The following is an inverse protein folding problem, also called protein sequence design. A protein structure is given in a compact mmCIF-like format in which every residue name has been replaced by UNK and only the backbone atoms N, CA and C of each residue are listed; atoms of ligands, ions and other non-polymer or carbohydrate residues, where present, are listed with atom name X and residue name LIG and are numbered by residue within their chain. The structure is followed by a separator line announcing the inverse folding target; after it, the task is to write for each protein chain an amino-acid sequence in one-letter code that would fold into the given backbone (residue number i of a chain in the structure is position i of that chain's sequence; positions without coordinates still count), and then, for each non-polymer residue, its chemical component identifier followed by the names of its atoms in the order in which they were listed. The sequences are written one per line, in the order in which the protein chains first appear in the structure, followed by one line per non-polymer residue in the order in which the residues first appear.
data_IF_480015385169
#
_entry.id   IF_480015385169
#
_cell.length_a   1.000
_cell.length_b   1.000
_cell.length_c   1.000
_cell.angle_alpha   90.00
_cell.angle_beta   90.00
_cell.angle_gamma   90.00
#
_symmetry.space_group_name_H-M   'P 1'
#
loop_
_entity.id
_entity.type
_entity.pdbx_description
1 polymer ?
#
# COMPACT_ATOMS: atom_id res chain seq x y z
N UNK A 1 -8.65 -7.30 -9.13
CA UNK A 1 -10.05 -7.87 -9.09
C UNK A 1 -10.44 -6.78 -8.59
N UNK A 2 -10.67 -5.63 -8.20
CA UNK A 2 -11.65 -4.30 -7.49
C UNK A 2 -12.56 -4.41 -7.99
N UNK A 3 -12.98 -4.66 -9.18
CA UNK A 3 -14.71 -4.98 -9.71
C UNK A 3 -15.80 -5.36 -9.01
N UNK A 4 -15.20 -7.03 -8.07
CA UNK A 4 -15.70 -7.33 -7.80
C UNK A 4 -16.01 -7.62 -5.65
N UNK A 5 -15.63 -6.97 -5.26
CA UNK A 5 -15.51 -6.82 -4.09
C UNK A 5 -16.64 -6.43 -3.46
N UNK A 6 -16.95 -5.36 -3.64
CA UNK A 6 -18.11 -4.79 -3.35
C UNK A 6 -19.57 -5.90 -3.49
N UNK A 7 -19.65 -6.16 -4.74
CA UNK A 7 -20.46 -6.97 -5.06
C UNK A 7 -20.98 -8.33 -4.07
N UNK A 8 -19.30 -9.01 -3.94
CA UNK A 8 -19.52 -10.20 -3.31
C UNK A 8 -19.69 -9.85 -1.87
N UNK A 9 -19.32 -8.50 -1.08
CA UNK A 9 -19.86 -8.53 0.31
C UNK A 9 -21.54 -7.68 -0.17
N UNK A 10 -22.05 -7.61 -1.28
CA UNK A 10 -23.76 -7.26 -1.60
C UNK A 10 -24.14 -8.84 -1.05
N UNK A 11 -23.60 -9.88 -1.91
CA UNK A 11 -24.17 -11.57 -1.97
C UNK A 11 -24.02 -11.95 -0.73
N UNK A 12 -22.93 -11.78 0.24
CA UNK A 12 -22.33 -12.37 1.37
C UNK A 12 -23.55 -11.73 2.00
N UNK A 13 -23.66 -10.34 2.34
CA UNK A 13 -24.58 -9.53 3.04
C UNK A 13 -26.24 -10.18 3.18
N UNK A 14 -26.42 -10.53 1.85
CA UNK A 14 -27.77 -11.18 1.37
C UNK A 14 -27.85 -12.84 2.39
N UNK A 15 -26.62 -13.26 1.98
CA UNK A 15 -26.42 -14.88 2.40
C UNK A 15 -26.40 -15.24 3.57
N UNK A 16 -25.45 -14.38 4.51
CA UNK A 16 -25.16 -14.46 5.85
C UNK A 16 -26.28 -13.27 7.08
N UNK A 17 -27.27 -12.64 6.28
CA UNK A 17 -27.76 -11.67 7.10
C UNK A 17 -26.78 -10.29 8.09
N UNK A 18 -25.63 -10.17 7.46
CA UNK A 18 -24.78 -9.08 8.17
C UNK A 18 -25.17 -7.98 7.32
N UNK A 19 -24.46 -6.65 7.87
CA UNK A 19 -24.82 -4.95 7.67
C UNK A 19 -24.12 -4.78 6.05
N UNK A 20 -24.93 -4.21 5.12
CA UNK A 20 -24.30 -4.08 3.82
C UNK A 20 -23.38 -3.16 3.85
N UNK A 21 -22.38 -2.90 3.21
CA UNK A 21 -21.89 -1.70 3.06
C UNK A 21 -22.28 -0.68 2.34
N UNK A 22 -22.23 0.73 2.93
CA UNK A 22 -22.66 1.57 2.29
C UNK A 22 -22.50 2.86 1.69
N UNK A 23 -21.11 2.89 1.35
CA UNK A 23 -19.72 3.44 0.59
C UNK A 23 -19.23 2.02 -0.44
N UNK A 24 -19.65 2.06 -1.59
CA UNK A 24 -18.66 1.63 -2.50
C UNK A 24 -17.08 1.78 -2.39
N UNK A 25 -16.63 2.41 -2.27
CA UNK A 25 -15.44 3.62 -2.78
C UNK A 25 -14.47 3.26 -1.84
N UNK A 26 -14.83 2.28 -0.89
CA UNK A 26 -14.22 1.76 -0.02
C UNK A 26 -13.42 0.41 -0.51
N UNK A 27 -14.09 -0.31 -1.61
CA UNK A 27 -13.96 -1.14 -2.28
C UNK A 27 -13.27 -0.66 -3.43
N UNK A 28 -12.93 -0.19 -4.33
CA UNK A 28 -12.13 0.52 -5.21
C UNK A 28 -10.96 0.55 -5.49
N UNK A 29 -10.42 0.73 -3.88
CA UNK A 29 -8.75 1.15 -4.13
C UNK A 29 -8.14 0.16 -2.64
N UNK A 30 -7.01 -0.87 -2.84
CA UNK A 30 -6.43 -1.02 -2.06
C UNK A 30 -6.19 -0.53 -0.28
N UNK A 31 -6.18 -0.62 0.77
CA UNK A 31 -6.46 -0.03 1.57
C UNK A 31 -4.94 0.46 1.95
N UNK A 32 -4.14 -0.12 1.45
CA UNK A 32 -2.66 0.36 1.62
C UNK A 32 -2.18 -0.70 0.48
N UNK A 33 -1.24 -0.09 -0.51
CA UNK A 33 -0.46 -0.83 -0.98
C UNK A 33 0.22 -1.89 -0.13
N UNK A 34 0.14 -2.75 -0.35
CA UNK A 34 1.15 -3.68 0.68
C UNK A 34 2.43 -3.87 0.68
N UNK A 35 3.04 -3.12 0.00
CA UNK A 35 4.17 -2.69 -0.14
C UNK A 35 4.61 -1.57 1.05
N UNK A 36 3.79 -1.16 1.66
CA UNK A 36 3.98 -0.50 2.77
C UNK A 36 4.51 1.06 2.48
N UNK A 37 4.83 1.47 1.48
CA UNK A 37 4.53 2.84 0.73
C UNK A 37 3.73 4.00 1.34
N UNK A 38 2.50 3.70 1.79
CA UNK A 38 1.72 4.71 2.71
C UNK A 38 1.90 4.84 3.93
N UNK A 39 2.87 4.01 4.64
CA UNK A 39 2.59 3.89 6.37
C UNK A 39 3.21 5.00 6.68
N UNK A 40 4.04 5.79 6.28
CA UNK A 40 4.17 6.95 6.80
C UNK A 40 3.11 8.22 7.33
N UNK A 41 1.81 7.88 6.49
CA UNK A 41 0.06 8.44 6.82
C UNK A 41 -0.10 7.82 7.96
N UNK A 42 -1.05 8.84 8.29
CA UNK A 42 -1.78 10.24 8.47
C UNK A 42 -0.17 11.11 8.39
N UNK A 43 0.12 12.17 7.96
CA UNK A 43 1.20 12.98 8.30
C UNK A 43 0.63 14.40 8.45
N UNK A 44 0.60 15.23 9.48
CA UNK A 44 0.51 16.70 9.56
C UNK A 44 1.55 17.64 9.22
N UNK A 45 1.55 18.49 8.21
CA UNK A 45 2.36 19.64 7.83
C UNK A 45 1.82 21.01 8.52
N UNK A 46 3.13 21.42 9.31
CA UNK A 46 2.51 22.60 9.88
C UNK A 46 3.41 24.23 9.19
N UNK A 47 2.52 25.14 8.96
CA UNK A 47 3.12 26.37 8.67
C UNK A 47 2.26 27.50 9.17
N UNK A 48 3.07 28.32 9.71
CA UNK A 48 2.70 29.85 10.21
C UNK A 48 2.80 31.05 9.38
N UNK A 49 1.35 31.62 9.97
CA UNK A 49 0.54 32.54 8.88
C UNK A 49 -0.10 33.35 9.59
N UNK A 50 0.15 34.74 9.42
CA UNK A 50 0.37 36.32 10.66
C UNK A 50 0.12 35.52 12.34
N UNK A 51 1.33 34.79 12.74
CA UNK A 51 1.64 34.00 14.03
C UNK A 51 0.34 33.04 14.53
N UNK A 52 -0.14 32.47 13.94
CA UNK A 52 -1.22 31.50 13.43
C UNK A 52 -0.70 30.08 12.52
N UNK A 53 -0.88 29.28 13.30
CA UNK A 53 -0.59 27.84 12.95
C UNK A 53 -2.01 27.28 11.94
N UNK A 54 -1.29 27.13 10.61
CA UNK A 54 -1.93 26.37 9.82
C UNK A 54 -1.60 24.78 9.55
N UNK A 55 -2.58 23.95 9.65
CA UNK A 55 -2.15 22.50 9.85
C UNK A 55 -3.14 21.61 8.54
N UNK A 56 -1.94 21.37 7.66
CA UNK A 56 -2.33 19.92 6.29
C UNK A 56 -2.76 18.94 6.65
N UNK A 57 -3.25 18.43 6.87
CA UNK A 57 -3.35 16.50 6.99
C UNK A 57 -3.48 15.97 5.49
N UNK A 58 -2.32 15.01 5.25
CA UNK A 58 -2.11 14.74 4.20
C UNK A 58 -2.39 12.97 4.81
N UNK A 59 -3.84 12.60 4.14
CA UNK A 59 -4.11 10.89 4.66
C UNK A 59 -4.73 10.10 3.63
N UNK A 60 -5.01 9.33 3.54
CA UNK A 60 -5.64 7.97 3.05
C UNK A 60 -7.23 8.49 2.93
N UNK A 61 -7.77 8.48 1.83
CA UNK A 61 -9.90 8.05 2.29
C UNK A 61 -10.20 7.39 3.11
N UNK A 62 -9.20 5.85 2.91
CA UNK A 62 -9.54 4.89 4.06
C UNK A 62 -9.44 5.60 5.63
N UNK A 63 -8.35 5.86 5.62
CA UNK A 63 -8.26 6.61 6.73
C UNK A 63 -8.92 7.28 7.36
N UNK A 64 -9.40 8.59 6.67
CA UNK A 64 -10.13 10.06 6.97
C UNK A 64 -11.13 9.31 7.84
N UNK A 65 -11.69 8.34 7.28
CA UNK A 65 -13.30 7.27 7.86
C UNK A 65 -13.10 7.53 9.08
N UNK A 66 -11.75 7.00 10.05
CA UNK A 66 -11.74 6.85 11.00
C UNK A 66 -11.20 7.88 12.31
N UNK A 67 -11.32 8.98 11.41
CA UNK A 67 -11.33 10.53 11.99
C UNK A 67 -12.65 11.06 12.56
N UNK A 68 -13.15 10.81 13.81
CA UNK A 68 -14.55 11.78 14.12
C UNK A 68 -14.43 13.22 13.95
N UNK A 69 -13.07 13.90 14.00
CA UNK A 69 -13.49 14.76 13.60
C UNK A 69 -13.49 15.49 11.93
N UNK A 70 -13.56 14.04 11.03
CA UNK A 70 -13.03 14.53 9.53
C UNK A 70 -14.17 15.35 9.27
N UNK A 71 -15.41 16.08 9.78
CA UNK A 71 -16.28 17.23 9.39
C UNK A 71 -16.11 18.43 9.49
N UNK A 72 -14.93 18.90 10.36
CA UNK A 72 -14.19 19.64 10.29
C UNK A 72 -13.06 20.38 9.38
N UNK A 73 -12.80 19.24 8.42
CA UNK A 73 -11.76 19.13 7.17
C UNK A 73 -13.03 19.63 5.87
N UNK A 74 -11.74 20.74 5.21
CA UNK A 74 -12.12 20.70 3.86
C UNK A 74 -11.26 19.85 2.45
N UNK A 75 -11.63 19.53 1.68
CA UNK A 75 -10.77 18.40 1.08
C UNK A 75 -10.11 19.64 -0.04
N UNK A 76 -8.98 19.77 0.01
CA UNK A 76 -8.50 20.86 -0.88
C UNK A 76 -7.35 19.85 -1.95
N UNK A 77 -7.02 18.65 -1.89
CA UNK A 77 -6.39 17.87 -2.62
C UNK A 77 -6.06 18.46 -4.68
N UNK A 78 -7.58 18.96 -5.03
CA UNK A 78 -6.86 19.68 -6.03
C UNK A 78 -6.77 20.96 -6.79
N UNK A 79 -6.32 21.56 -5.12
CA UNK A 79 -6.20 22.78 -5.35
C UNK A 79 -4.77 23.03 -4.82
N UNK A 80 -4.13 22.03 -4.72
CA UNK A 80 -2.81 21.66 -4.22
C UNK A 80 -1.95 20.51 -5.63
N UNK A 81 -2.93 20.19 -5.74
CA UNK A 81 -2.09 19.32 -6.96
C UNK A 81 -3.22 19.45 -8.20
N UNK A 82 -2.00 19.64 -9.31
CA UNK A 82 -2.58 19.62 -10.40
C UNK A 82 -2.19 18.64 -11.65
N UNK A 83 -1.41 17.24 -11.07
CA UNK A 83 -1.21 16.29 -11.80
C UNK A 83 -2.10 14.96 -11.36
N UNK A 84 -1.78 13.81 -11.94
CA UNK A 84 -2.02 12.24 -11.61
C UNK A 84 -1.17 12.19 -10.65
N UNK A 85 -1.68 12.05 -9.22
CA UNK A 85 -0.65 11.09 -8.53
C UNK A 85 -0.55 9.92 -8.57
N UNK A 86 0.17 8.97 -8.63
CA UNK A 86 0.40 7.58 -7.97
C UNK A 86 -0.13 7.23 -7.58
N UNK A 87 -0.55 7.84 -5.78
CA UNK A 87 -1.80 6.89 -5.34
C UNK A 87 -2.63 7.82 -5.16
N UNK A 88 -3.96 7.28 -5.87
CA UNK A 88 -5.18 8.17 -6.12
C UNK A 88 -6.39 8.22 -4.59
N UNK A 89 -5.71 7.00 -3.51
CA UNK A 89 -6.28 7.52 -2.44
C UNK A 89 -5.95 8.85 -1.67
N UNK A 90 -4.71 9.21 -2.08
CA UNK A 90 -4.20 10.18 -1.04
C UNK A 90 -5.23 11.04 -1.09
N UNK A 91 -5.37 12.23 0.11
CA UNK A 91 -6.49 13.13 0.36
C UNK A 91 -5.05 13.88 1.09
N UNK A 92 -5.42 15.19 0.49
CA UNK A 92 -5.03 17.11 1.59
C UNK A 92 -6.07 17.40 2.06
N UNK A 93 -6.28 17.40 3.32
CA UNK A 93 -7.08 18.37 4.39
C UNK A 93 -6.67 19.23 5.31
N UNK A 94 -7.56 20.48 5.16
CA UNK A 94 -7.35 21.57 6.05
C UNK A 94 -7.89 22.01 6.45
N UNK A 95 -8.37 22.29 7.70
CA UNK A 95 -9.52 23.05 8.89
C UNK A 95 -10.41 24.27 8.13
N UNK A 96 -11.67 23.84 7.86
CA UNK A 96 -12.68 24.38 7.02
C UNK A 96 -12.28 26.24 7.15
N UNK A 97 -12.24 26.39 8.79
CA UNK A 97 -12.00 28.00 9.17
C UNK A 97 -10.94 28.18 8.51
N UNK A 98 -9.85 27.86 8.77
CA UNK A 98 -8.22 28.32 8.14
C UNK A 98 -8.22 28.32 6.91
N UNK A 99 -9.09 27.29 5.92
CA UNK A 99 -9.28 27.46 4.59
C UNK A 99 -9.81 28.81 3.53
N UNK A 100 -11.07 29.10 4.57
CA UNK A 100 -11.50 30.37 4.60
C UNK A 100 -10.55 31.78 4.41
N UNK A 101 -9.80 31.19 5.49
CA UNK A 101 -8.24 32.87 5.39
C UNK A 101 -7.46 32.39 4.29
N UNK A 102 -6.85 31.41 3.95
CA UNK A 102 -5.99 31.81 3.35
C UNK A 102 -6.14 31.33 1.63
N UNK A 103 -7.14 30.80 1.18
CA UNK A 103 -7.43 30.88 -0.28
C UNK A 103 -7.29 32.14 -0.88
N UNK A 104 -7.54 33.20 -0.25
CA UNK A 104 -7.31 34.36 -1.10
C UNK A 104 -5.76 35.57 -1.39
N UNK A 105 -4.74 34.37 -0.24
CA UNK A 105 -3.47 34.81 0.29
C UNK A 105 -2.24 34.30 -0.81
N UNK A 106 -1.40 35.70 -0.96
CA UNK A 106 -0.54 34.55 -1.54
C UNK A 106 0.72 33.93 -1.09
N UNK A 107 0.45 33.80 0.50
CA UNK A 107 1.32 32.50 0.97
C UNK A 107 0.96 30.98 0.39
N UNK A 108 -0.27 30.94 0.01
CA UNK A 108 -1.09 29.86 -0.25
C UNK A 108 -0.25 28.90 -1.10
N UNK A 109 0.27 29.84 -2.08
CA UNK A 109 1.00 29.21 -3.32
C UNK A 109 2.40 29.00 -2.62
N UNK A 110 3.19 29.30 -2.14
CA UNK A 110 4.42 29.20 -0.88
C UNK A 110 4.18 27.52 -0.52
N UNK A 111 2.72 26.96 0.46
CA UNK A 111 2.23 26.55 0.97
C UNK A 111 1.99 24.87 0.38
N UNK A 112 1.33 25.63 -1.20
CA UNK A 112 1.00 24.56 -2.03
C UNK A 112 2.58 23.38 -2.45
N UNK A 113 3.41 24.90 -3.06
CA UNK A 113 4.39 24.12 -3.36
C UNK A 113 5.22 23.28 -2.67
N UNK A 114 5.38 23.73 -1.07
CA UNK A 114 6.21 22.79 0.09
C UNK A 114 5.24 21.32 -0.04
N UNK A 115 4.25 21.46 -0.07
CA UNK A 115 3.45 20.20 -0.16
C UNK A 115 3.39 19.40 -1.46
N UNK A 116 3.75 19.64 -2.30
CA UNK A 116 3.64 19.49 -3.95
C UNK A 116 5.23 18.72 -3.95
N UNK A 117 6.40 19.65 -3.53
CA UNK A 117 7.56 18.35 -2.46
C UNK A 117 7.68 17.26 -1.97
N UNK A 118 6.72 17.70 -1.29
CA UNK A 118 6.95 16.57 -0.21
C UNK A 118 5.85 15.30 -0.70
N UNK A 119 5.37 15.30 -1.78
CA UNK A 119 4.60 14.21 -2.63
C UNK A 119 5.69 14.06 -3.30
N UNK A 120 6.41 14.47 -4.16
CA UNK A 120 7.07 13.99 -5.02
C UNK A 120 8.13 13.72 -4.34
N UNK A 121 8.48 13.88 -3.25
CA UNK A 121 9.70 13.19 -2.13
C UNK A 121 8.97 11.94 -1.84
N UNK A 122 7.86 11.51 -1.72
CA UNK A 122 7.07 10.46 -1.10
C UNK A 122 7.32 9.13 -2.35
N UNK A 123 6.91 9.79 -3.81
CA UNK A 123 6.92 9.05 -4.94
C UNK A 123 8.21 8.80 -5.24
N UNK A 124 9.35 9.74 -5.25
CA UNK A 124 10.93 9.39 -5.24
C UNK A 124 11.13 7.96 -4.44
N UNK A 125 11.57 8.05 -2.93
CA UNK A 125 11.24 7.23 -1.98
C UNK A 125 10.59 5.66 -2.41
N UNK A 126 9.53 6.02 -2.86
CA UNK A 126 9.13 4.63 -3.33
C UNK A 126 9.30 3.89 -4.27
N UNK A 127 9.47 5.02 -5.76
CA UNK A 127 10.16 4.37 -6.71
C UNK A 127 11.49 3.62 -6.59
N UNK A 128 12.66 4.32 -5.61
CA UNK A 128 13.42 3.55 -4.81
C UNK A 128 13.48 2.37 -4.18
N UNK A 129 12.26 2.41 -3.49
CA UNK A 129 11.92 0.79 -2.60
C UNK A 129 11.67 -0.19 -4.13
N UNK A 130 11.14 0.06 -4.57
CA UNK A 130 10.66 -0.65 -5.59
C UNK A 130 11.74 -1.59 -6.72
N UNK A 131 12.50 0.11 -6.99
CA UNK A 131 14.43 -0.66 -7.86
C UNK A 131 14.86 -1.22 -6.84
N UNK A 132 15.36 -1.42 -5.26
CA UNK A 132 15.95 -1.74 -4.40
C UNK A 132 15.06 -3.12 -3.55
N UNK A 133 13.92 -3.37 -4.04
CA UNK A 133 13.22 -4.57 -3.62
C UNK A 133 13.77 -5.75 -4.35
N UNK A 134 14.36 -6.83 -3.41
CA UNK A 134 14.73 -7.66 -3.57
C UNK A 134 13.88 -8.70 -4.30
N UNK A 135 13.96 -9.22 -5.75
CA UNK A 135 13.56 -9.63 -6.52
C UNK A 135 13.83 -11.53 -5.97
N UNK A 136 12.27 -12.73 -6.53
CA UNK A 136 12.76 -14.12 -6.40
C UNK A 136 13.75 -14.67 -7.17
N UNK A 137 14.36 -13.83 -8.11
CA UNK A 137 15.29 -14.33 -9.19
C UNK A 137 16.78 -14.22 -7.73
N UNK A 138 16.69 -12.94 -7.28
CA UNK A 138 17.65 -12.90 -6.11
C UNK A 138 17.75 -13.54 -4.99
N UNK A 139 16.48 -14.28 -4.35
CA UNK A 139 16.33 -15.15 -3.21
C UNK A 139 17.29 -16.68 -4.05
N UNK A 140 16.21 -16.76 -5.04
CA UNK A 140 17.01 -17.73 -5.73
C UNK A 140 18.64 -18.11 -5.78
N UNK A 141 18.97 -16.84 -6.07
CA UNK A 141 20.98 -17.01 -6.24
C UNK A 141 21.51 -16.69 -4.92
N UNK A 142 21.04 -16.36 -4.38
CA UNK A 142 21.43 -16.34 -2.50
C UNK A 142 20.95 -17.45 -1.92
N UNK A 143 19.90 -18.27 -1.79
CA UNK A 143 19.74 -19.59 -1.93
C UNK A 143 20.70 -20.50 -2.54
N UNK A 144 20.95 -20.85 -3.71
CA UNK A 144 21.99 -21.45 -4.70
C UNK A 144 23.60 -21.35 -3.98
N UNK A 145 23.70 -19.81 -3.52
CA UNK A 145 25.23 -19.96 -3.28
C UNK A 145 25.30 -20.19 -1.45
N UNK A 146 24.27 -20.29 -1.08
CA UNK A 146 24.29 -20.96 0.49
C UNK A 146 23.61 -22.07 0.63
N UNK A 147 24.00 -23.34 0.06
CA UNK A 147 23.73 -24.78 0.14
C UNK A 147 22.88 -24.76 1.58
N UNK A 148 23.72 -24.41 3.03
CA UNK A 148 23.13 -25.05 4.04
C UNK A 148 21.70 -24.21 4.70
N UNK A 149 21.44 -23.10 4.02
CA UNK A 149 20.09 -22.27 4.21
C UNK A 149 18.99 -23.00 3.01
N UNK A 150 19.49 -23.06 1.81
CA UNK A 150 18.72 -23.48 0.82
C UNK A 150 18.32 -24.66 1.49
N UNK A 151 18.79 -25.89 2.22
CA UNK A 151 18.75 -27.76 2.68
C UNK A 151 17.89 -27.07 3.55
N UNK A 152 17.83 -26.11 4.47
CA UNK A 152 16.99 -25.71 5.71
C UNK A 152 15.56 -25.27 5.27
N UNK A 153 15.56 -24.41 3.96
CA UNK A 153 14.03 -24.20 3.87
C UNK A 153 13.35 -25.03 2.74
N UNK A 154 14.22 -25.59 2.15
CA UNK A 154 13.59 -26.93 1.59
C UNK A 154 12.77 -27.78 2.77
N UNK A 155 13.04 -28.23 3.75
CA UNK A 155 12.90 -29.23 4.82
C UNK A 155 11.92 -28.37 5.74
N UNK A 156 11.67 -26.86 5.94
CA UNK A 156 10.99 -26.30 6.20
C UNK A 156 9.42 -26.47 5.54
N UNK A 157 9.61 -26.40 4.11
CA UNK A 157 8.41 -26.37 2.91
C UNK A 157 8.07 -27.63 3.02
N UNK A 158 8.86 -28.58 2.73
CA UNK A 158 8.39 -30.15 2.46
C UNK A 158 7.86 -30.67 3.96
N UNK A 159 8.02 -30.29 5.08
CA UNK A 159 7.22 -31.01 6.24
C UNK A 159 6.41 -30.44 7.00
N UNK A 160 6.67 -28.95 6.55
CA UNK A 160 5.27 -27.72 7.79
C UNK A 160 4.32 -27.39 7.02
N UNK A 161 4.67 -26.53 5.60
CA UNK A 161 3.74 -25.96 5.20
C UNK A 161 3.29 -26.18 3.35
N UNK A 162 4.11 -27.03 2.81
CA UNK A 162 3.41 -27.87 1.37
C UNK A 162 3.00 -29.07 1.27
N UNK A 163 2.59 -30.04 2.65
CA UNK A 163 2.05 -31.26 2.76
C UNK A 163 0.51 -31.02 2.43
N UNK A 164 0.34 -30.48 3.31
CA UNK A 164 -1.66 -30.30 2.66
C UNK A 164 -1.68 -29.60 1.70
N UNK A 165 -1.11 -28.71 1.02
CA UNK A 165 -1.85 -28.14 -0.14
C UNK A 165 -1.21 -29.08 -1.10
N UNK A 166 0.26 -30.25 -1.36
CA UNK A 166 0.55 -31.00 -2.06
C UNK A 166 -0.78 -32.16 -2.18
N UNK A 167 -1.20 -32.36 -1.03
CA UNK A 167 -2.37 -33.61 -1.38
C UNK A 167 -3.45 -32.88 -1.75
N UNK A 168 -3.63 -31.91 -1.56
CA UNK A 168 -5.17 -31.33 -1.77
C UNK A 168 -5.50 -30.73 -3.25
N UNK A 169 -4.59 -29.44 -3.49
CA UNK A 169 -4.35 -28.85 -3.99
C UNK A 169 -2.83 -28.96 -5.24
N UNK A 170 -2.21 -29.83 -5.64
CA UNK A 170 -0.84 -30.20 -6.50
C UNK A 170 -1.22 -29.02 -7.63
N UNK A 171 -1.86 -28.93 -8.17
CA UNK A 171 -1.90 -28.09 -9.35
C UNK A 171 -1.94 -26.63 -8.58
N UNK A 172 -2.10 -25.67 -7.73
CA UNK A 172 -1.76 -24.42 -6.95
C UNK A 172 0.09 -24.76 -6.88
N UNK A 173 0.49 -25.93 -6.08
CA UNK A 173 2.32 -25.94 -5.74
C UNK A 173 2.63 -25.95 -7.44
N UNK A 174 2.30 -26.72 -8.46
CA UNK A 174 2.90 -26.60 -10.34
C UNK A 174 2.70 -25.55 -10.45
N UNK A 175 1.99 -24.61 -10.10
CA UNK A 175 1.51 -22.98 -10.88
C UNK A 175 2.79 -21.97 -10.92
N UNK A 176 3.06 -22.33 -9.17
CA UNK A 176 4.53 -21.60 -8.94
C UNK A 176 6.08 -21.86 -8.91
N UNK A 177 6.04 -20.73 -10.41
CA UNK A 177 7.54 -21.09 -10.84
C UNK A 177 8.51 -21.01 -10.63
N UNK A 178 8.40 -19.99 -9.42
CA UNK A 178 9.78 -19.38 -8.72
C UNK A 178 9.93 -20.74 -7.30
N UNK A 179 9.26 -21.56 -7.53
CA UNK A 179 9.11 -22.92 -6.29
C UNK A 179 9.64 -23.97 -6.97
N UNK A 180 8.83 -24.56 -8.76
CA UNK A 180 9.34 -25.00 -9.04
C UNK A 180 11.00 -24.73 -9.88
N UNK A 181 11.70 -23.25 -9.70
CA UNK A 181 13.14 -23.36 -10.20
C UNK A 181 14.32 -23.34 -8.52
N UNK A 182 13.50 -23.49 -7.62
CA UNK A 182 13.99 -23.52 -5.89
C UNK A 182 14.15 -25.32 -6.04
N UNK A 183 13.14 -26.02 -6.26
CA UNK A 183 12.98 -27.54 -6.12
C UNK A 183 14.19 -27.99 -7.49
N UNK A 184 14.17 -27.65 -8.56
CA UNK A 184 15.57 -27.97 -9.58
C UNK A 184 16.98 -27.77 -8.82
N UNK A 185 16.31 -26.31 -8.36
CA UNK A 185 18.40 -25.98 -7.83
C UNK A 185 18.31 -26.86 -6.60
N UNK A 186 17.76 -27.38 -6.06
CA UNK A 186 17.52 -28.29 -5.01
C UNK A 186 18.28 -29.78 -5.24
N UNK A 187 17.69 -30.33 -6.30
CA UNK A 187 17.53 -31.56 -6.61
C UNK A 187 19.43 -31.47 -7.64
N UNK A 188 20.00 -30.18 -8.17
CA UNK A 188 20.99 -29.88 -8.48
C UNK A 188 21.97 -30.46 -7.26
N UNK A 189 21.58 -29.63 -6.23
CA UNK A 189 22.49 -29.10 -5.07
C UNK A 189 23.05 -30.64 -4.89
N UNK A 190 22.28 -31.84 -4.28
CA UNK A 190 22.10 -33.15 -4.10
C UNK A 190 22.70 -34.50 -4.81
N UNK A 191 22.83 -33.73 -6.05
CA UNK A 191 23.54 -35.25 -7.15
C UNK A 191 24.93 -34.42 -7.43
N UNK A 192 25.55 -33.37 -6.68
CA UNK A 192 26.96 -33.01 -7.10
C UNK A 192 27.43 -33.00 -5.42
N UNK A 193 27.03 -33.75 -4.62
CA UNK A 193 27.88 -34.22 -3.18
C UNK A 193 27.69 -35.53 -3.06
#
# INVERSE_FOLDING_TARGET
SYDKAYDTFLNLSSSYNFLVPKDPSIFQNRVDSDDGSLVVLPVRLYFVYQNKEITFLITTKQLIILDPDREKYTDVTKKIINWEIKYSNIIILLDLDKWNIIKKDSSFLEYQQKIQEYLKALEDNEQKRIQNAITEIEILNYLKENKDIARKFKQILDNDHLPYIKQHRPDIVASWKYYQEFEKMCEELDENN
#
